data_IF_762392586610
#
_entry.id   IF_762392586610
#
_cell.length_a   1.000
_cell.length_b   1.000
_cell.length_c   1.000
_cell.angle_alpha   90.00
_cell.angle_beta   90.00
_cell.angle_gamma   90.00
#
_symmetry.space_group_name_H-M   'P 1'
#
loop_
_entity.id
_entity.type
_entity.pdbx_description
1 polymer ?
#
# COMPACT_ATOMS: atom_id res chain seq x y z
N UNK A 1 20.48 -57.62 5.48
CA UNK A 1 19.30 -57.80 4.59
C UNK A 1 19.11 -56.09 4.81
N UNK A 2 19.90 -54.98 4.60
CA UNK A 2 19.70 -53.32 5.02
C UNK A 2 20.19 -52.35 3.90
N UNK A 3 20.61 -52.74 3.02
CA UNK A 3 21.44 -51.59 1.92
C UNK A 3 20.69 -51.26 0.84
N UNK A 4 19.10 -51.82 0.24
CA UNK A 4 18.44 -51.10 -0.51
C UNK A 4 17.28 -50.54 0.20
N UNK A 5 17.10 -51.00 1.45
CA UNK A 5 16.00 -50.02 1.96
C UNK A 5 16.72 -48.61 2.71
N UNK A 6 17.59 -48.70 2.87
CA UNK A 6 18.76 -47.94 2.95
C UNK A 6 19.41 -46.61 2.29
N UNK A 7 19.39 -46.88 1.26
CA UNK A 7 19.20 -46.46 -0.40
C UNK A 7 17.80 -45.99 -0.73
N UNK A 8 16.87 -45.93 -0.17
CA UNK A 8 15.72 -46.10 -0.47
C UNK A 8 15.48 -44.98 0.27
N UNK A 9 15.78 -44.72 1.87
CA UNK A 9 15.14 -43.16 2.51
C UNK A 9 15.89 -42.67 2.21
N UNK A 10 17.80 -42.49 2.28
CA UNK A 10 18.30 -41.13 1.77
C UNK A 10 17.86 -40.61 0.35
N UNK A 11 17.20 -41.50 -0.50
CA UNK A 11 16.98 -40.94 -1.62
C UNK A 11 15.59 -40.22 -1.62
N UNK A 12 14.65 -40.52 -0.95
CA UNK A 12 13.60 -39.64 -0.83
C UNK A 12 13.74 -38.68 0.19
N UNK A 13 14.82 -38.60 0.90
CA UNK A 13 15.44 -37.66 1.77
C UNK A 13 16.08 -36.70 0.70
N UNK A 14 17.04 -37.21 0.19
CA UNK A 14 17.68 -35.84 -0.41
C UNK A 14 16.58 -35.82 -2.09
N UNK A 15 15.84 -36.26 -2.58
CA UNK A 15 14.95 -35.74 -3.52
C UNK A 15 13.75 -34.34 -2.35
N UNK A 16 13.87 -34.69 -1.17
CA UNK A 16 12.58 -33.83 -0.72
C UNK A 16 13.48 -32.08 -0.26
N UNK A 17 14.86 -32.81 0.04
CA UNK A 17 15.61 -31.66 0.17
C UNK A 17 15.92 -30.76 -0.90
N UNK A 18 16.24 -30.97 -2.17
CA UNK A 18 16.11 -30.78 -3.52
C UNK A 18 14.77 -29.49 -3.68
N UNK A 19 13.65 -30.42 -3.58
CA UNK A 19 12.63 -29.63 -3.85
C UNK A 19 12.45 -28.68 -2.79
N UNK A 20 13.00 -28.53 -1.74
CA UNK A 20 12.58 -27.11 -0.63
C UNK A 20 13.89 -26.17 -1.07
N UNK A 21 15.20 -27.05 -1.95
CA UNK A 21 15.77 -25.72 -1.86
C UNK A 21 15.80 -25.40 -3.19
N UNK A 22 15.06 -26.11 -4.15
CA UNK A 22 14.71 -25.16 -5.56
C UNK A 22 13.24 -24.58 -5.63
N UNK A 23 12.55 -24.52 -4.51
CA UNK A 23 11.74 -23.77 -3.78
C UNK A 23 11.49 -21.96 -3.19
N UNK A 24 12.98 -22.77 -2.78
CA UNK A 24 13.89 -21.55 -1.66
C UNK A 24 14.54 -20.69 -2.84
N UNK A 25 14.98 -21.41 -3.87
CA UNK A 25 16.02 -20.77 -5.09
C UNK A 25 14.80 -20.15 -6.19
N UNK A 26 13.61 -20.24 -6.32
CA UNK A 26 12.10 -19.56 -6.94
C UNK A 26 12.12 -17.99 -6.06
N UNK A 27 11.55 -18.37 -4.46
CA UNK A 27 11.62 -17.05 -3.69
C UNK A 27 12.98 -16.36 -4.22
N UNK A 28 14.16 -16.67 -4.08
CA UNK A 28 15.42 -15.97 -3.78
C UNK A 28 15.53 -15.36 -5.00
N UNK A 29 14.85 -15.13 -6.41
CA UNK A 29 15.01 -15.19 -7.97
C UNK A 29 14.07 -13.88 -7.58
N UNK A 30 12.78 -14.08 -7.27
CA UNK A 30 11.66 -12.75 -7.46
C UNK A 30 12.53 -11.92 -6.47
N UNK A 31 12.60 -12.56 -5.03
CA UNK A 31 13.42 -11.18 -4.74
C UNK A 31 14.15 -10.32 -5.15
N UNK A 32 15.13 -10.72 -5.67
CA UNK A 32 16.28 -10.18 -6.32
C UNK A 32 15.94 -9.18 -7.95
N UNK A 33 14.53 -9.85 -8.66
CA UNK A 33 14.15 -9.18 -9.50
C UNK A 33 13.34 -7.57 -8.80
N UNK A 34 12.90 -7.65 -7.82
CA UNK A 34 11.77 -6.81 -7.24
C UNK A 34 12.79 -5.96 -6.36
N UNK A 35 14.07 -5.90 -6.20
CA UNK A 35 14.88 -5.18 -5.33
C UNK A 35 15.69 -4.91 -6.17
N UNK A 36 16.53 -5.02 -7.60
CA UNK A 36 16.66 -4.99 -9.19
C UNK A 36 15.57 -3.80 -9.53
N UNK A 37 14.56 -3.77 -9.59
CA UNK A 37 13.66 -3.04 -9.76
C UNK A 37 13.37 -1.64 -9.09
N UNK A 38 13.46 -2.00 -7.84
CA UNK A 38 13.18 -1.11 -6.66
C UNK A 38 14.75 -0.22 -6.97
N UNK A 39 16.44 -0.97 -7.34
CA UNK A 39 17.49 0.30 -7.70
C UNK A 39 17.40 1.03 -8.33
N UNK A 40 16.53 0.37 -9.63
CA UNK A 40 16.14 1.45 -10.53
C UNK A 40 15.39 2.53 -10.49
N UNK A 41 14.43 2.27 -9.78
CA UNK A 41 13.36 3.40 -9.14
C UNK A 41 13.72 4.07 -8.13
N UNK A 42 15.08 4.19 -7.26
CA UNK A 42 15.83 4.81 -6.49
C UNK A 42 16.52 5.79 -7.71
N UNK A 43 17.50 4.70 -8.54
CA UNK A 43 18.49 5.55 -9.48
C UNK A 43 17.48 6.76 -10.53
N UNK A 44 16.11 6.83 -11.01
CA UNK A 44 15.54 7.42 -11.73
C UNK A 44 14.88 8.89 -11.36
N UNK A 45 15.13 9.66 -12.18
CA UNK A 45 14.83 10.85 -11.99
C UNK A 45 13.56 11.52 -11.73
N UNK A 46 12.64 10.71 -11.26
CA UNK A 46 11.48 10.76 -10.84
C UNK A 46 11.43 10.54 -9.55
N UNK A 47 12.18 9.60 -9.11
CA UNK A 47 12.58 9.85 -7.28
C UNK A 47 13.23 10.63 -7.09
N UNK A 48 14.35 11.02 -7.66
CA UNK A 48 15.31 12.53 -7.59
C UNK A 48 14.40 13.39 -7.13
N UNK A 49 13.34 13.61 -8.17
CA UNK A 49 12.88 14.91 -7.93
C UNK A 49 11.82 14.65 -6.63
N UNK A 50 10.98 13.81 -6.66
CA UNK A 50 10.29 13.56 -6.05
C UNK A 50 10.53 14.28 -4.25
N UNK A 51 11.72 13.06 -3.97
CA UNK A 51 12.74 13.35 -2.83
C UNK A 51 12.98 14.54 -2.71
N UNK A 52 12.91 15.44 -3.85
CA UNK A 52 14.13 16.78 -3.37
C UNK A 52 12.97 17.65 -3.36
N UNK A 53 11.27 17.19 -4.33
CA UNK A 53 9.80 17.90 -3.03
C UNK A 53 9.27 17.64 -1.61
N UNK A 54 9.88 16.91 -1.17
CA UNK A 54 9.60 16.08 -0.05
C UNK A 54 10.58 16.41 1.11
N UNK A 55 11.56 15.91 0.79
CA UNK A 55 12.21 16.53 1.56
C UNK A 55 13.12 17.67 1.65
N UNK A 56 13.38 18.46 0.58
CA UNK A 56 13.69 19.88 0.51
C UNK A 56 13.15 21.01 0.24
N UNK A 57 11.58 20.21 0.52
CA UNK A 57 11.17 21.48 -0.38
C UNK A 57 11.10 21.99 -1.47
N UNK A 58 11.89 21.53 -2.47
CA UNK A 58 11.78 22.16 -3.63
C UNK A 58 10.93 22.00 -4.69
N UNK A 59 11.12 23.37 -5.21
CA UNK A 59 9.82 23.79 -6.44
C UNK A 59 10.61 23.10 -8.07
N UNK A 60 9.62 23.26 -8.57
CA UNK A 60 10.22 23.44 -10.22
C UNK A 60 10.08 24.53 -10.54
N UNK A 61 10.53 25.06 -11.61
CA UNK A 61 11.05 25.96 -12.34
C UNK A 61 9.59 26.67 -12.88
N UNK A 62 8.77 27.79 -12.39
CA UNK A 62 7.59 29.10 -12.55
C UNK A 62 6.47 28.18 -11.77
N UNK A 63 6.50 27.32 -10.36
CA UNK A 63 6.28 26.99 -9.31
C UNK A 63 6.31 27.71 -8.03
N UNK A 64 4.90 28.41 -7.44
CA UNK A 64 4.92 28.62 -6.03
C UNK A 64 4.80 27.94 -5.03
N UNK A 65 6.12 27.60 -3.94
CA UNK A 65 5.69 27.05 -2.81
C UNK A 65 5.12 27.63 -1.71
N UNK A 66 4.03 26.91 -1.12
CA UNK A 66 3.10 27.67 -0.33
C UNK A 66 4.02 26.97 1.49
N UNK A 67 4.32 27.76 2.05
CA UNK A 67 4.27 27.40 3.36
C UNK A 67 3.33 27.60 4.61
N UNK A 68 2.93 26.61 4.49
CA UNK A 68 1.92 26.37 6.18
C UNK A 68 2.22 26.59 7.31
N UNK A 69 2.44 27.47 8.19
CA UNK A 69 3.00 27.22 9.07
C UNK A 69 1.90 27.51 10.10
N UNK A 70 1.06 26.16 10.42
CA UNK A 70 -0.24 26.35 11.62
C UNK A 70 0.38 26.02 12.92
N UNK A 71 0.80 27.26 13.58
CA UNK A 71 0.74 26.95 15.14
C UNK A 71 0.06 26.87 16.03
N UNK A 72 -1.26 26.55 15.77
CA UNK A 72 -2.39 26.07 16.79
C UNK A 72 -2.76 24.93 15.95
N UNK A 73 -2.74 23.74 16.08
CA UNK A 73 -3.48 22.78 15.19
C UNK A 73 -4.99 23.04 15.95
N UNK A 74 -5.94 23.02 14.74
CA UNK A 74 -7.44 23.06 15.12
C UNK A 74 -7.52 22.03 15.27
N UNK A 75 -8.09 21.62 16.54
CA UNK A 75 -9.08 20.22 17.24
C UNK A 75 -9.98 19.85 15.94
N UNK A 76 -9.33 18.95 15.38
CA UNK A 76 -10.65 18.07 14.59
C UNK A 76 -11.66 17.95 15.30
N UNK A 77 -12.85 18.33 15.69
CA UNK A 77 -13.94 18.09 16.29
C UNK A 77 -14.79 17.30 15.50
N UNK A 78 -14.33 15.84 15.94
CA UNK A 78 -15.14 14.90 15.08
C UNK A 78 -16.63 14.50 15.73
N UNK A 79 -17.36 15.11 14.92
CA UNK A 79 -18.87 15.55 14.42
C UNK A 79 -18.86 13.86 14.37
N UNK A 80 -19.66 13.50 15.72
CA UNK A 80 -20.51 12.41 15.87
C UNK A 80 -21.66 12.29 14.89
N UNK A 81 -20.66 10.62 13.88
CA UNK A 81 -21.63 10.47 12.62
C UNK A 81 -22.80 9.91 13.19
N UNK A 82 -24.68 10.60 13.82
CA UNK A 82 -25.50 10.16 14.05
C UNK A 82 -25.50 9.64 13.23
N UNK A 83 -26.00 8.16 12.74
CA UNK A 83 -26.45 7.90 12.19
C UNK A 83 -27.96 6.74 12.20
N UNK A 84 -28.59 8.04 12.17
CA UNK A 84 -30.33 8.56 11.82
C UNK A 84 -30.90 8.04 10.28
N UNK A 85 -30.76 6.68 9.82
CA UNK A 85 -31.17 6.39 9.23
C UNK A 85 -32.71 7.22 8.56
N UNK A 86 -32.59 8.07 7.74
CA UNK A 86 -33.71 8.95 7.29
C UNK A 86 -35.17 7.89 6.96
N UNK A 87 -35.87 7.63 7.97
CA UNK A 87 -36.90 6.67 7.37
C UNK A 87 -37.38 7.88 6.39
N UNK A 88 -37.39 7.66 5.23
CA UNK A 88 -38.29 8.77 4.16
C UNK A 88 -39.47 7.95 3.77
N UNK A 89 -40.46 7.77 4.62
CA UNK A 89 -41.86 6.92 5.08
C UNK A 89 -42.90 8.30 4.40
N UNK A 90 -41.74 9.18 4.03
CA UNK A 90 -42.99 10.51 3.09
C UNK A 90 -42.33 10.94 2.01
N UNK A 91 -41.54 10.84 1.16
CA UNK A 91 -40.99 11.72 0.01
C UNK A 91 -41.61 12.67 -0.46
N UNK A 92 -43.14 12.86 -0.95
CA UNK A 92 -43.60 13.90 -1.30
C UNK A 92 -43.57 15.02 -0.12
N UNK A 93 -43.76 14.78 1.18
CA UNK A 93 -43.30 16.29 2.00
C UNK A 93 -41.95 16.82 2.32
N UNK A 94 -40.98 15.77 1.96
CA UNK A 94 -39.86 16.49 1.77
C UNK A 94 -39.59 16.97 0.53
N UNK A 95 -39.83 16.71 -0.44
CA UNK A 95 -39.57 17.29 -1.57
C UNK A 95 -40.70 18.56 -1.49
N UNK A 96 -41.81 18.73 -0.69
CA UNK A 96 -42.63 20.18 -0.72
C UNK A 96 -41.99 20.84 -0.10
N UNK A 97 -41.03 20.62 1.52
CA UNK A 97 -40.57 21.12 2.11
C UNK A 97 -38.89 21.99 1.56
N UNK A 98 -38.26 21.32 0.25
CA UNK A 98 -36.97 21.49 -0.38
C UNK A 98 -37.88 22.38 -1.51
N UNK A 99 -38.78 22.56 -1.94
CA UNK A 99 -39.03 23.19 -3.25
C UNK A 99 -39.96 24.62 -2.35
N UNK A 100 -40.54 24.26 -1.69
CA UNK A 100 -41.61 25.48 -1.01
C UNK A 100 -41.43 26.17 0.10
N UNK A 101 -39.95 26.04 0.88
CA UNK A 101 -39.18 26.48 1.79
C UNK A 101 -40.01 26.69 3.27
N UNK A 102 -41.27 25.69 3.59
CA UNK A 102 -42.03 25.38 4.88
C UNK A 102 -42.02 23.95 5.08
#
# INVERSE_FOLDING_TARGET
MNNIYTAYTKGVENKNLIEQEELKLAELRSEAEELKYLERYYSSVEFQRIYARESQNLAEPGETLYYVNRPEELIIDYYEETDDPITLNEHAKWWSKLILGK
#
